data_IF_655897552655
#
_entry.id   IF_655897552655
#
_cell.length_a   1.000
_cell.length_b   1.000
_cell.length_c   1.000
_cell.angle_alpha   90.00
_cell.angle_beta   90.00
_cell.angle_gamma   90.00
#
_symmetry.space_group_name_H-M   'P 1'
#
loop_
_entity.id
_entity.type
_entity.pdbx_description
1 polymer ?
#
# COMPACT_ATOMS: atom_id res chain seq x y z
N UNK A 1 76.57 -56.76 37.20
CA UNK A 1 76.06 -57.86 36.60
C UNK A 1 74.85 -57.15 36.07
N UNK A 2 74.99 -57.43 34.33
CA UNK A 2 73.29 -56.62 33.73
C UNK A 2 72.27 -58.38 34.24
N UNK A 3 71.40 -57.38 34.51
CA UNK A 3 69.70 -58.45 34.44
C UNK A 3 69.29 -57.37 33.47
N UNK A 4 68.99 -58.24 32.47
CA UNK A 4 67.62 -57.30 31.89
C UNK A 4 66.50 -57.87 32.15
N UNK A 5 65.86 -56.58 32.52
CA UNK A 5 64.03 -56.70 32.38
C UNK A 5 63.52 -56.12 31.19
N UNK A 6 62.67 -57.38 30.72
CA UNK A 6 61.72 -56.72 29.45
C UNK A 6 60.52 -56.53 29.93
N UNK A 7 59.83 -54.92 29.10
CA UNK A 7 58.50 -54.52 29.81
C UNK A 7 57.55 -55.72 28.97
N UNK A 8 56.43 -56.21 30.02
CA UNK A 8 55.27 -57.14 29.58
C UNK A 8 54.39 -55.99 28.55
N UNK A 9 53.54 -56.78 28.26
CA UNK A 9 52.87 -55.98 27.27
C UNK A 9 51.53 -55.81 27.80
N UNK A 10 51.14 -54.53 27.81
CA UNK A 10 49.51 -53.97 28.14
C UNK A 10 48.41 -55.08 27.27
N UNK A 11 47.69 -55.49 28.24
CA UNK A 11 47.08 -56.36 27.29
C UNK A 11 45.67 -55.92 26.32
N UNK A 12 45.52 -57.15 25.33
CA UNK A 12 44.50 -55.86 24.46
C UNK A 12 43.09 -55.80 24.51
N UNK A 13 43.08 -54.28 24.71
CA UNK A 13 41.73 -54.34 24.68
C UNK A 13 40.58 -54.29 23.39
N UNK A 14 39.77 -54.91 24.29
CA UNK A 14 38.44 -55.52 22.94
C UNK A 14 37.74 -54.80 22.89
N UNK A 15 37.37 -54.59 22.03
CA UNK A 15 36.49 -53.51 21.17
C UNK A 15 35.01 -54.24 21.10
N UNK A 16 34.26 -53.69 22.05
CA UNK A 16 32.69 -54.14 22.15
C UNK A 16 32.00 -53.08 20.83
N UNK A 17 31.83 -54.09 19.63
CA UNK A 17 31.14 -53.53 18.95
C UNK A 17 29.77 -53.38 19.76
N UNK A 18 28.87 -52.67 20.23
CA UNK A 18 27.42 -51.90 20.49
C UNK A 18 27.10 -51.91 18.78
N UNK A 19 26.22 -52.37 18.16
CA UNK A 19 25.15 -52.32 17.16
C UNK A 19 23.96 -51.23 17.70
N UNK A 20 24.76 -50.18 17.89
CA UNK A 20 23.52 -48.74 18.11
C UNK A 20 23.41 -48.49 16.34
N UNK A 21 22.17 -48.85 16.06
CA UNK A 21 21.48 -47.81 14.93
C UNK A 21 20.92 -47.10 15.23
N UNK A 22 22.38 -46.19 14.83
CA UNK A 22 22.52 -44.36 14.88
C UNK A 22 21.12 -44.44 13.34
N UNK A 23 19.56 -44.03 13.76
CA UNK A 23 19.20 -43.55 12.32
C UNK A 23 19.90 -42.23 11.92
N UNK A 24 20.59 -41.85 11.33
CA UNK A 24 21.01 -40.92 10.90
C UNK A 24 19.93 -39.69 10.21
N UNK A 25 19.13 -39.23 11.16
CA UNK A 25 18.67 -38.26 10.36
C UNK A 25 19.29 -37.57 9.25
N UNK A 26 19.15 -37.57 8.03
CA UNK A 26 19.92 -36.49 6.59
C UNK A 26 19.18 -35.86 7.24
N UNK A 27 20.26 -34.60 7.33
CA UNK A 27 19.85 -32.81 7.50
C UNK A 27 19.51 -32.89 6.48
N UNK A 28 18.27 -32.19 6.52
CA UNK A 28 17.28 -32.12 5.24
C UNK A 28 18.01 -31.05 4.86
N UNK A 29 18.16 -31.19 3.56
CA UNK A 29 19.37 -30.54 2.33
C UNK A 29 19.00 -29.33 2.15
N UNK A 30 19.82 -28.16 3.26
CA UNK A 30 19.63 -27.18 2.80
C UNK A 30 19.96 -26.94 1.36
N UNK A 31 18.82 -26.16 1.27
CA UNK A 31 18.24 -26.13 -0.20
C UNK A 31 19.47 -24.28 -0.28
N UNK A 32 20.11 -24.04 -0.88
CA UNK A 32 21.43 -23.13 -1.10
C UNK A 32 20.57 -22.00 -1.35
N UNK A 33 19.34 -22.04 -2.63
CA UNK A 33 18.94 -21.30 -2.89
C UNK A 33 17.88 -20.54 -2.44
N UNK A 34 17.20 -20.49 -1.25
CA UNK A 34 16.45 -20.21 0.25
C UNK A 34 17.55 -19.35 0.95
N UNK A 35 18.83 -20.16 1.80
CA UNK A 35 19.88 -19.21 2.48
C UNK A 35 20.58 -18.33 1.87
N UNK A 36 20.78 -18.24 0.03
CA UNK A 36 20.81 -17.12 -0.85
C UNK A 36 20.07 -15.98 -0.41
N UNK A 37 18.98 -16.06 -0.78
CA UNK A 37 17.66 -15.21 -0.48
C UNK A 37 17.35 -14.61 1.19
N UNK A 38 17.72 -15.72 1.94
CA UNK A 38 18.07 -15.09 3.60
C UNK A 38 19.72 -13.83 3.64
N UNK A 39 20.48 -14.29 3.41
CA UNK A 39 21.39 -13.58 3.03
C UNK A 39 20.99 -12.22 2.21
N UNK A 40 20.72 -12.13 1.10
CA UNK A 40 20.18 -10.73 0.40
C UNK A 40 19.18 -9.75 1.27
N UNK A 41 18.39 -10.92 2.42
CA UNK A 41 17.53 -9.64 2.66
C UNK A 41 18.08 -9.25 4.12
N UNK A 42 18.95 -9.98 4.93
CA UNK A 42 19.90 -9.44 6.02
C UNK A 42 21.28 -8.82 5.78
N UNK A 43 21.41 -8.43 4.55
CA UNK A 43 22.63 -7.60 4.15
C UNK A 43 22.32 -6.48 3.52
N UNK A 44 21.16 -5.82 3.62
CA UNK A 44 20.31 -5.01 3.40
C UNK A 44 19.55 -4.28 4.26
N UNK A 45 19.76 -3.05 4.47
CA UNK A 45 18.77 -1.88 5.03
C UNK A 45 17.26 -1.82 4.73
N UNK A 46 16.62 -3.01 4.87
CA UNK A 46 15.01 -2.91 3.96
C UNK A 46 14.12 -2.31 4.80
N UNK A 47 13.76 -1.38 4.08
CA UNK A 47 11.96 -1.61 4.54
C UNK A 47 11.44 -2.58 4.94
N UNK A 48 10.60 -3.05 6.03
CA UNK A 48 9.91 -3.88 6.21
C UNK A 48 8.95 -4.53 5.27
N UNK A 49 8.40 -3.52 4.82
CA UNK A 49 7.66 -4.28 3.68
C UNK A 49 8.25 -4.34 2.27
N UNK A 50 9.28 -3.81 1.98
CA UNK A 50 10.03 -3.98 0.55
C UNK A 50 11.05 -5.37 1.13
N UNK A 51 11.31 -5.76 2.47
CA UNK A 51 11.79 -7.03 2.94
C UNK A 51 10.80 -8.36 2.37
N UNK A 52 9.19 -8.23 3.24
CA UNK A 52 8.23 -9.01 2.92
C UNK A 52 7.69 -9.02 1.27
N UNK A 53 7.98 -7.76 0.62
CA UNK A 53 7.70 -8.11 -0.59
C UNK A 53 8.49 -8.50 -1.47
N UNK A 54 9.89 -8.80 -1.37
CA UNK A 54 10.97 -9.04 -1.97
C UNK A 54 11.39 -10.71 -1.72
N UNK A 55 10.95 -10.87 -0.35
CA UNK A 55 10.79 -12.34 0.14
C UNK A 55 10.06 -13.03 -0.64
N UNK A 56 8.76 -12.63 -0.66
CA UNK A 56 7.10 -13.02 -1.21
C UNK A 56 7.44 -13.33 -2.67
N UNK A 57 8.49 -12.27 -3.59
CA UNK A 57 8.40 -12.24 -5.34
C UNK A 57 9.24 -13.89 -5.34
N UNK A 58 10.82 -13.66 -4.08
CA UNK A 58 11.81 -14.46 -4.50
C UNK A 58 11.47 -15.83 -4.37
N UNK A 59 10.53 -15.95 -3.09
CA UNK A 59 10.02 -17.61 -3.09
C UNK A 59 8.74 -18.01 -4.15
N UNK A 60 8.32 -17.23 -4.80
CA UNK A 60 7.67 -17.77 -5.80
C UNK A 60 8.48 -18.15 -6.75
N UNK A 61 9.31 -17.60 -7.08
CA UNK A 61 10.48 -17.88 -8.26
C UNK A 61 11.55 -19.05 -8.07
N UNK A 62 11.57 -19.28 -6.62
CA UNK A 62 12.45 -20.69 -6.50
C UNK A 62 11.14 -21.53 -6.37
N UNK A 63 10.07 -21.08 -6.38
CA UNK A 63 8.82 -22.25 -6.66
C UNK A 63 8.53 -22.46 -7.94
N UNK A 64 9.08 -21.78 -9.10
CA UNK A 64 8.87 -21.85 -10.52
C UNK A 64 9.99 -22.59 -11.02
N UNK A 65 11.19 -22.21 -10.35
CA UNK A 65 12.47 -22.84 -10.90
C UNK A 65 13.29 -23.69 -10.04
N UNK A 66 13.84 -24.73 -10.53
CA UNK A 66 14.44 -25.71 -9.51
C UNK A 66 15.87 -25.44 -9.59
N UNK A 67 16.45 -24.27 -10.85
CA UNK A 67 17.63 -24.13 -11.28
C UNK A 67 18.62 -23.71 -9.96
N UNK A 68 19.90 -23.59 -9.84
CA UNK A 68 20.71 -22.87 -9.13
C UNK A 68 20.70 -21.39 -9.42
N UNK A 69 20.81 -20.44 -8.62
CA UNK A 69 20.82 -19.07 -9.04
C UNK A 69 22.08 -18.72 -9.74
N UNK A 70 23.23 -19.24 -9.77
CA UNK A 70 24.73 -19.25 -10.93
C UNK A 70 24.22 -20.05 -12.65
N UNK A 71 23.12 -19.96 -12.50
CA UNK A 71 22.66 -21.18 -14.34
C UNK A 71 21.21 -20.25 -14.08
N UNK A 72 21.25 -19.51 -13.20
CA UNK A 72 20.02 -18.06 -14.03
C UNK A 72 20.63 -17.52 -15.36
N UNK A 73 19.95 -17.40 -16.43
CA UNK A 73 20.47 -16.64 -17.34
C UNK A 73 19.24 -15.96 -18.20
N UNK A 74 19.06 -14.71 -18.82
CA UNK A 74 18.24 -13.98 -19.25
C UNK A 74 17.08 -14.55 -19.99
N UNK A 75 17.39 -15.60 -20.70
CA UNK A 75 16.30 -16.35 -21.18
C UNK A 75 15.65 -17.09 -19.76
N UNK A 76 15.95 -17.52 -18.95
CA UNK A 76 15.19 -17.53 -17.90
C UNK A 76 14.15 -16.88 -17.16
N UNK A 77 14.87 -15.17 -17.28
CA UNK A 77 14.08 -14.40 -16.66
C UNK A 77 12.55 -14.01 -17.91
N UNK A 78 13.48 -13.94 -18.67
CA UNK A 78 12.12 -14.02 -20.21
C UNK A 78 11.09 -14.92 -20.13
N UNK A 79 11.08 -16.18 -19.92
CA UNK A 79 10.14 -17.73 -19.88
C UNK A 79 9.47 -17.58 -17.99
N UNK A 80 10.31 -16.71 -17.20
CA UNK A 80 9.62 -16.15 -15.96
C UNK A 80 8.66 -15.51 -16.10
N UNK A 81 8.72 -14.41 -16.68
CA UNK A 81 8.34 -13.35 -17.32
C UNK A 81 7.16 -13.61 -17.96
N UNK A 82 6.66 -14.18 -19.11
CA UNK A 82 5.87 -15.01 -19.64
C UNK A 82 4.91 -15.84 -18.95
N UNK A 83 5.67 -16.88 -17.92
CA UNK A 83 4.79 -17.32 -17.02
C UNK A 83 4.25 -16.68 -16.30
N UNK A 84 4.29 -15.43 -15.82
CA UNK A 84 3.70 -14.21 -15.04
C UNK A 84 2.19 -13.66 -16.09
N UNK A 85 2.46 -13.33 -16.91
CA UNK A 85 1.42 -13.30 -18.45
C UNK A 85 0.40 -14.47 -18.16
N UNK A 86 0.85 -15.45 -18.45
CA UNK A 86 0.10 -16.25 -18.80
C UNK A 86 -1.02 -16.53 -17.65
N UNK A 87 -0.59 -16.37 -16.06
CA UNK A 87 -1.25 -16.27 -14.88
C UNK A 87 -1.93 -15.12 -15.43
N UNK A 88 -2.19 -14.62 -16.06
CA UNK A 88 -3.08 -13.54 -16.14
C UNK A 88 -2.67 -11.57 -15.12
N UNK A 89 -1.10 -12.21 -14.38
CA UNK A 89 -0.48 -11.02 -14.14
C UNK A 89 -1.03 -9.80 -14.34
N UNK A 90 -1.06 -8.78 -13.66
CA UNK A 90 -1.18 -6.93 -14.17
C UNK A 90 0.18 -6.51 -14.60
N UNK A 91 0.43 -5.79 -15.57
CA UNK A 91 2.11 -5.69 -15.90
C UNK A 91 2.62 -4.65 -14.22
N UNK A 92 2.12 -4.37 -13.56
CA UNK A 92 2.64 -3.62 -12.51
C UNK A 92 3.20 -4.31 -11.45
N UNK A 93 2.27 -5.93 -11.29
CA UNK A 93 2.73 -7.44 -10.77
C UNK A 93 3.39 -7.83 -11.35
N UNK A 94 3.94 -8.28 -12.71
CA UNK A 94 5.00 -8.43 -13.05
C UNK A 94 6.15 -7.69 -13.12
N UNK A 95 6.08 -6.59 -13.39
CA UNK A 95 6.97 -5.50 -12.63
C UNK A 95 7.61 -5.67 -11.55
N UNK A 96 6.91 -5.97 -10.73
CA UNK A 96 7.71 -6.04 -9.46
C UNK A 96 8.33 -7.05 -8.84
N UNK A 97 7.56 -8.12 -9.07
CA UNK A 97 8.61 -9.61 -9.68
C UNK A 97 9.69 -9.67 -10.18
N UNK A 98 9.98 -9.24 -11.15
CA UNK A 98 11.02 -8.46 -11.99
C UNK A 98 11.80 -7.39 -11.33
N UNK A 99 11.53 -6.83 -10.75
CA UNK A 99 12.34 -5.62 -9.91
C UNK A 99 12.64 -6.40 -8.54
N UNK A 100 12.45 -7.53 -8.06
CA UNK A 100 12.50 -8.08 -6.51
C UNK A 100 13.61 -9.03 -7.40
N UNK A 101 13.77 -9.82 -8.54
CA UNK A 101 14.65 -10.80 -9.13
C UNK A 101 15.90 -10.02 -9.54
N UNK A 102 15.64 -8.88 -10.02
CA UNK A 102 16.98 -7.69 -10.27
C UNK A 102 17.44 -7.20 -9.39
N UNK A 103 16.80 -6.96 -8.46
CA UNK A 103 17.52 -6.60 -7.31
C UNK A 103 18.57 -7.41 -6.35
N UNK A 104 17.73 -8.58 -6.37
CA UNK A 104 18.35 -9.92 -5.64
C UNK A 104 20.12 -10.09 -6.70
N UNK A 105 19.52 -10.44 -7.90
CA UNK A 105 21.19 -10.51 -8.96
C UNK A 105 21.53 -9.24 -8.69
N UNK A 106 21.31 -8.29 -8.62
CA UNK A 106 22.36 -7.01 -8.24
C UNK A 106 23.28 -7.44 -7.58
N UNK A 107 22.93 -7.45 -5.72
CA UNK A 107 23.14 -8.17 -4.76
C UNK A 107 24.07 -9.35 -5.22
N UNK A 108 23.34 -10.63 -5.88
CA UNK A 108 24.23 -11.74 -5.61
C UNK A 108 25.43 -11.60 -6.35
N UNK A 109 25.61 -10.69 -7.83
CA UNK A 109 26.58 -10.59 -8.29
C UNK A 109 27.87 -9.91 -8.07
N UNK A 110 27.43 -9.37 -6.53
CA UNK A 110 28.71 -8.19 -5.73
C UNK A 110 29.32 -8.83 -4.63
N UNK A 111 28.15 -9.84 -4.13
CA UNK A 111 28.61 -10.96 -2.79
C UNK A 111 29.12 -12.18 -3.37
N UNK A 112 29.27 -12.54 -4.42
CA UNK A 112 29.37 -13.74 -5.27
C UNK A 112 30.30 -13.71 -6.62
N UNK A 113 30.69 -13.30 -7.16
CA UNK A 113 31.11 -12.69 -8.13
C UNK A 113 31.97 -13.80 -9.00
N UNK A 114 32.75 -15.23 -8.03
CA UNK A 114 33.19 -16.05 -8.70
C UNK A 114 31.47 -17.25 -9.31
N UNK A 115 30.67 -16.69 -8.39
CA UNK A 115 29.43 -17.92 -9.01
C UNK A 115 28.72 -17.51 -10.19
N UNK A 116 29.07 -16.07 -10.21
CA UNK A 116 28.35 -15.54 -11.80
C UNK A 116 29.06 -15.35 -13.44
N UNK A 117 28.62 -16.03 -14.07
CA UNK A 117 29.13 -16.03 -15.13
C UNK A 117 28.66 -15.20 -15.98
N UNK A 118 27.41 -14.72 -16.04
CA UNK A 118 26.71 -13.69 -16.40
C UNK A 118 25.73 -13.27 -15.77
N UNK A 119 25.56 -11.89 -15.79
CA UNK A 119 24.14 -10.66 -15.50
C UNK A 119 23.21 -11.24 -16.18
N UNK A 120 22.23 -11.78 -15.23
CA UNK A 120 20.89 -12.59 -15.81
C UNK A 120 19.82 -11.01 -15.96
N UNK A 121 19.75 -10.02 -15.43
CA UNK A 121 19.36 -8.79 -15.59
C UNK A 121 19.31 -7.93 -16.94
N UNK A 122 20.25 -8.34 -17.61
CA UNK A 122 21.13 -7.58 -18.21
C UNK A 122 19.83 -6.80 -19.92
N UNK A 123 18.93 -7.86 -20.15
CA UNK A 123 18.27 -7.85 -21.10
C UNK A 123 16.92 -8.09 -20.67
N UNK A 124 16.21 -8.20 -19.26
CA UNK A 124 15.40 -7.65 -19.09
C UNK A 124 14.02 -6.65 -19.09
N UNK A 125 13.49 -6.72 -19.86
CA UNK A 125 12.78 -5.73 -20.29
C UNK A 125 11.59 -5.36 -18.85
N UNK A 126 10.81 -4.38 -18.77
CA UNK A 126 9.75 -4.64 -17.93
C UNK A 126 8.90 -4.25 -18.33
N UNK A 127 7.58 -4.59 -18.89
CA UNK A 127 6.16 -4.11 -18.79
C UNK A 127 5.92 -2.97 -19.67
N UNK A 128 5.78 -2.20 -20.20
CA UNK A 128 5.01 -1.14 -20.14
C UNK A 128 3.85 -1.17 -19.56
N UNK A 129 3.19 -0.66 -18.26
CA UNK A 129 2.48 0.31 -17.96
C UNK A 129 1.52 0.77 -18.32
N UNK A 130 0.30 1.06 -18.77
CA UNK A 130 -0.29 1.94 -19.35
C UNK A 130 -0.53 3.30 -18.35
N UNK A 131 -0.57 4.26 -18.14
CA UNK A 131 -1.76 5.03 -17.42
C UNK A 131 -2.75 5.00 -17.09
N UNK A 132 -2.80 4.11 -15.63
CA UNK A 132 -4.18 4.39 -15.02
C UNK A 132 -4.79 4.80 -15.51
N UNK A 133 -6.34 4.48 -15.70
CA UNK A 133 -7.59 5.86 -16.17
C UNK A 133 -7.68 6.73 -14.75
N UNK A 134 -8.23 7.82 -14.89
CA UNK A 134 -8.28 8.95 -13.65
C UNK A 134 -9.40 7.76 -13.13
N UNK A 135 -8.99 7.45 -11.56
CA UNK A 135 -9.81 6.78 -10.57
C UNK A 135 -10.16 7.72 -9.06
N UNK A 136 -9.80 9.57 -9.93
CA UNK A 136 -10.85 10.19 -9.55
C UNK A 136 -11.95 10.10 -8.71
N UNK A 137 -12.63 10.53 -7.72
CA UNK A 137 -14.04 10.48 -7.51
C UNK A 137 -14.72 11.98 -8.37
N UNK A 138 -15.51 11.70 -8.50
CA UNK A 138 -16.16 13.23 -9.13
C UNK A 138 -16.93 13.71 -7.81
N UNK A 139 -17.39 15.04 -7.81
CA UNK A 139 -17.57 16.05 -6.93
C UNK A 139 -19.06 15.22 -6.21
N UNK A 140 -20.02 14.80 -7.18
CA UNK A 140 -21.18 13.85 -6.36
C UNK A 140 -20.90 12.71 -5.99
N UNK A 141 -19.90 11.96 -6.60
CA UNK A 141 -19.25 10.42 -5.58
C UNK A 141 -19.48 10.94 -4.27
N UNK A 142 -18.09 12.01 -4.37
CA UNK A 142 -17.75 12.62 -2.62
C UNK A 142 -18.64 13.06 -2.22
N UNK A 143 -19.54 13.69 -2.58
CA UNK A 143 -21.06 14.58 -2.00
C UNK A 143 -21.98 13.04 -1.01
N UNK A 144 -22.05 11.78 -1.99
CA UNK A 144 -22.70 10.72 -2.16
C UNK A 144 -21.80 10.44 -0.43
N UNK A 145 -20.43 10.25 -0.52
CA UNK A 145 -19.58 9.21 0.88
C UNK A 145 -20.19 10.14 2.23
N UNK A 146 -20.37 11.89 1.83
CA UNK A 146 -20.65 12.26 2.79
C UNK A 146 -21.89 12.00 3.62
N UNK A 147 -23.25 12.34 2.59
CA UNK A 147 -24.81 12.00 2.98
C UNK A 147 -25.02 10.72 3.95
N UNK A 148 -24.33 9.67 3.33
CA UNK A 148 -24.33 8.07 4.28
C UNK A 148 -22.96 8.28 5.46
N UNK A 149 -22.59 9.09 5.24
CA UNK A 149 -21.40 8.84 6.83
C UNK A 149 -22.65 9.73 7.54
N UNK A 150 -23.53 10.84 7.79
CA UNK A 150 -24.26 11.55 8.26
C UNK A 150 -25.53 10.82 8.95
N UNK A 151 -25.93 9.96 8.27
CA UNK A 151 -26.61 8.28 8.62
C UNK A 151 -26.54 7.60 9.28
N UNK A 152 -24.90 7.86 10.06
CA UNK A 152 -24.12 6.33 11.11
C UNK A 152 -24.57 6.41 12.13
N UNK A 153 -25.19 7.61 12.80
CA UNK A 153 -25.45 7.40 13.99
C UNK A 153 -24.17 8.38 14.84
N UNK A 154 -24.19 7.08 16.20
CA UNK A 154 -23.11 7.43 17.16
C UNK A 154 -21.76 7.51 16.90
N UNK A 155 -21.33 6.91 15.49
CA UNK A 155 -20.03 6.62 14.95
C UNK A 155 -20.03 7.57 13.62
N UNK A 156 -20.94 8.77 13.53
CA UNK A 156 -20.82 9.26 12.08
C UNK A 156 -19.88 10.77 12.61
N UNK A 157 -19.85 11.37 13.86
CA UNK A 157 -18.82 12.12 13.75
C UNK A 157 -17.10 11.70 13.75
N UNK A 158 -16.72 10.65 13.91
CA UNK A 158 -15.58 9.72 13.62
C UNK A 158 -15.33 9.40 12.48
N UNK A 159 -16.38 8.79 12.00
CA UNK A 159 -16.43 8.63 10.52
C UNK A 159 -16.33 9.77 9.25
N UNK A 160 -16.86 10.71 9.83
CA UNK A 160 -17.00 12.10 8.91
C UNK A 160 -15.24 12.76 9.26
N UNK A 161 -14.49 12.68 10.29
CA UNK A 161 -13.34 12.99 10.67
C UNK A 161 -12.55 12.26 9.59
N UNK A 162 -12.88 11.26 9.80
CA UNK A 162 -11.79 10.02 8.98
C UNK A 162 -11.97 10.59 7.31
N UNK A 163 -13.04 10.69 7.17
CA UNK A 163 -13.15 11.02 5.52
C UNK A 163 -12.62 12.24 4.98
N UNK A 164 -13.00 13.00 5.88
CA UNK A 164 -12.37 14.47 5.53
C UNK A 164 -10.99 14.70 5.52
N UNK A 165 -10.45 14.08 6.50
CA UNK A 165 -8.48 14.10 6.46
C UNK A 165 -8.35 12.83 4.95
N UNK A 166 -8.80 11.90 4.82
CA UNK A 166 -8.45 11.41 3.59
C UNK A 166 -8.81 12.44 2.32
N UNK A 167 -9.98 12.97 2.08
CA UNK A 167 -10.24 13.81 1.55
C UNK A 167 -9.05 14.99 0.92
N UNK A 168 -8.38 14.90 2.22
CA UNK A 168 -7.19 16.33 2.34
C UNK A 168 -6.11 15.41 2.10
N UNK A 169 -6.23 14.31 1.19
CA UNK A 169 -5.04 13.83 0.54
C UNK A 169 -3.77 13.20 1.40
N UNK A 170 -4.43 12.57 2.64
CA UNK A 170 -3.64 12.26 3.24
C UNK A 170 -3.43 10.61 3.32
N UNK A 171 -2.27 9.91 3.51
CA UNK A 171 -2.35 8.26 3.54
C UNK A 171 -3.20 7.55 4.38
N UNK A 172 -3.40 6.33 4.29
CA UNK A 172 -4.02 5.61 5.23
C UNK A 172 -3.23 5.15 6.26
N UNK A 173 -1.84 4.78 6.30
CA UNK A 173 -0.74 4.68 7.30
C UNK A 173 -0.62 6.23 7.72
N UNK A 174 -0.90 6.93 7.03
CA UNK A 174 -0.63 8.34 8.32
C UNK A 174 -1.82 8.80 8.78
N UNK A 175 -2.61 8.40 8.50
CA UNK A 175 -4.25 8.96 9.60
C UNK A 175 -4.42 8.31 10.25
N UNK A 176 -3.91 6.73 10.14
CA UNK A 176 -3.81 5.28 11.40
C UNK A 176 -2.27 6.06 12.37
N UNK A 177 -1.65 6.99 12.06
CA UNK A 177 -0.82 7.28 12.95
C UNK A 177 -0.49 8.22 13.33
N UNK A 178 -1.75 9.60 13.62
CA UNK A 178 -2.18 10.50 13.66
C UNK A 178 -2.89 9.96 15.20
N UNK A 179 -2.42 11.28 15.98
CA UNK A 179 -2.27 11.62 17.52
C UNK A 179 -3.11 12.39 18.12
N UNK A 180 -3.53 13.02 18.95
CA UNK A 180 -4.60 13.63 19.33
C UNK A 180 -3.83 15.09 19.03
N UNK A 181 -2.69 15.39 19.92
CA UNK A 181 -1.84 16.40 19.79
C UNK A 181 -1.43 16.93 18.18
N UNK A 182 -1.20 16.12 17.14
CA UNK A 182 -1.24 16.45 15.82
C UNK A 182 -1.72 17.35 14.79
N UNK A 183 -2.92 17.55 15.60
CA UNK A 183 -4.30 18.46 15.23
C UNK A 183 -3.89 19.68 15.90
N UNK A 184 -3.37 21.08 15.33
CA UNK A 184 -3.61 22.31 16.40
C UNK A 184 -4.87 23.16 15.85
N UNK A 185 -6.06 22.72 15.53
CA UNK A 185 -7.00 23.53 15.07
C UNK A 185 -7.28 23.99 13.88
N UNK A 186 -6.27 23.74 12.84
CA UNK A 186 -5.84 24.50 11.47
C UNK A 186 -4.77 23.43 10.51
N UNK A 187 -4.23 23.09 11.15
CA UNK A 187 -3.68 21.93 10.74
C UNK A 187 -3.20 20.14 10.98
N UNK A 188 -3.09 19.55 10.53
CA UNK A 188 -2.55 18.41 10.82
C UNK A 188 -0.90 18.34 10.44
N UNK A 189 -0.04 17.62 11.69
CA UNK A 189 1.55 17.49 11.33
C UNK A 189 1.53 15.69 11.30
N UNK A 190 2.39 15.47 10.12
CA UNK A 190 2.33 14.15 10.33
C UNK A 190 3.38 13.55 10.28
N UNK A 191 3.06 12.60 11.63
CA UNK A 191 4.48 11.70 12.20
C UNK A 191 5.07 10.94 11.49
N UNK A 192 6.26 10.89 11.42
CA UNK A 192 7.29 9.76 10.25
C UNK A 192 6.73 8.03 10.13
N UNK A 193 6.55 7.72 9.84
CA UNK A 193 7.38 6.31 9.25
C UNK A 193 8.39 6.38 8.28
N UNK A 194 9.52 5.89 7.82
CA UNK A 194 10.40 5.69 7.08
C UNK A 194 11.15 5.92 6.10
N UNK A 195 10.61 7.27 5.40
CA UNK A 195 10.68 7.68 4.32
C UNK A 195 10.18 8.96 3.56
N UNK A 196 10.94 9.68 5.01
CA UNK A 196 11.10 11.57 4.57
C UNK A 196 9.83 12.51 4.20
N UNK A 197 8.74 12.18 4.55
CA UNK A 197 7.86 13.56 4.61
C UNK A 197 7.28 13.66 5.75
N UNK A 198 8.11 14.38 6.44
CA UNK A 198 7.84 15.42 7.72
C UNK A 198 7.29 16.61 6.57
N UNK A 199 6.11 16.94 8.04
CA UNK A 199 5.24 18.44 7.05
C UNK A 199 3.82 18.46 8.29
N UNK A 200 3.57 19.67 7.63
CA UNK A 200 2.00 19.65 8.07
C UNK A 200 1.23 19.95 6.51
N UNK A 201 0.15 19.34 6.93
CA UNK A 201 -1.14 19.46 6.18
C UNK A 201 -1.90 20.70 6.54
N UNK A 202 -2.54 21.53 5.53
CA UNK A 202 -3.28 22.38 5.85
C UNK A 202 -4.82 21.81 5.71
N UNK A 203 -5.58 22.17 6.63
CA UNK A 203 -7.07 21.28 6.23
C UNK A 203 -8.01 22.88 5.90
N UNK A 204 -8.75 22.59 5.26
CA UNK A 204 -10.07 23.21 5.13
C UNK A 204 -11.33 23.55 5.86
N UNK A 205 -11.63 24.39 6.01
CA UNK A 205 -13.27 24.39 7.47
C UNK A 205 -13.77 23.54 7.36
N UNK A 206 -14.64 22.91 6.28
CA UNK A 206 -15.40 21.87 6.99
C UNK A 206 -14.33 20.64 7.47
N UNK A 207 -13.14 20.53 6.92
CA UNK A 207 -12.23 19.23 7.90
C UNK A 207 -11.96 19.64 9.20
N UNK A 208 -11.53 20.58 9.55
CA UNK A 208 -11.25 21.39 10.49
C UNK A 208 -12.27 21.10 11.87
N UNK A 209 -13.95 21.62 11.36
CA UNK A 209 -15.42 21.44 11.62
C UNK A 209 -15.01 19.93 12.18
N UNK A 210 -15.19 18.92 11.43
CA UNK A 210 -15.57 17.56 11.58
C UNK A 210 -14.60 17.16 12.67
N UNK A 211 -13.27 17.64 12.43
CA UNK A 211 -11.84 17.08 13.47
C UNK A 211 -11.72 17.64 15.19
N UNK A 212 -12.67 19.06 15.43
CA UNK A 212 -13.46 19.55 16.25
C UNK A 212 -14.46 18.82 16.69
N UNK A 213 -15.58 18.39 16.25
CA UNK A 213 -16.73 17.89 16.40
C UNK A 213 -16.44 16.62 16.90
N UNK A 214 -15.51 16.10 16.69
CA UNK A 214 -15.33 14.23 16.91
C UNK A 214 -14.32 14.86 18.58
N UNK A 215 -13.90 15.21 18.22
CA UNK A 215 -12.82 15.57 19.46
C UNK A 215 -13.43 16.35 20.33
N UNK A 216 -14.30 17.12 20.49
CA UNK A 216 -15.21 17.84 21.30
C UNK A 216 -16.13 16.19 22.08
N UNK A 217 -16.82 15.30 21.05
CA UNK A 217 -17.45 14.22 21.68
C UNK A 217 -16.51 13.52 22.39
N UNK A 218 -15.37 13.52 22.03
CA UNK A 218 -13.88 12.46 22.70
C UNK A 218 -14.22 12.90 23.57
N UNK A 219 -13.77 14.14 24.25
CA UNK A 219 -13.47 15.08 25.36
C UNK A 219 -14.70 15.09 26.14
N UNK A 220 -15.69 15.29 25.71
CA UNK A 220 -17.38 15.02 26.81
C UNK A 220 -17.26 13.75 27.06
N UNK A 221 -16.77 12.47 26.61
CA UNK A 221 -16.99 11.14 26.61
C UNK A 221 -15.71 10.60 28.08
N UNK A 222 -14.85 11.37 27.54
CA UNK A 222 -13.16 10.46 28.26
C UNK A 222 -12.65 11.60 28.85
N UNK A 223 -13.38 12.51 28.92
CA UNK A 223 -12.41 14.13 29.88
C UNK A 223 -11.48 14.39 29.23
N UNK A 224 -10.17 14.90 29.84
CA UNK A 224 -9.28 15.53 29.06
C UNK A 224 -8.66 14.36 28.22
N UNK A 225 -7.94 15.18 26.86
CA UNK A 225 -7.54 14.51 25.97
C UNK A 225 -6.33 14.25 25.82
N UNK A 226 -5.40 13.50 26.21
CA UNK A 226 -3.80 13.36 25.99
C UNK A 226 -3.04 13.44 24.70
N UNK A 227 -2.34 14.07 24.35
CA UNK A 227 -1.61 14.76 23.41
C UNK A 227 -1.19 13.37 22.39
N UNK A 228 -0.40 12.62 23.53
CA UNK A 228 0.00 11.08 22.49
C UNK A 228 -1.06 9.91 22.49
N UNK A 229 -2.52 10.02 23.00
CA UNK A 229 -3.72 8.88 22.62
C UNK A 229 -3.67 8.93 21.07
N UNK A 230 -4.22 7.99 20.52
CA UNK A 230 -4.81 7.98 18.54
C UNK A 230 -5.29 8.96 18.93
N UNK A 231 -5.73 9.64 17.96
CA UNK A 231 -6.83 10.31 17.10
C UNK A 231 -7.78 10.24 16.81
N UNK A 232 -7.87 8.86 16.11
CA UNK A 232 -9.31 7.91 15.81
C UNK A 232 -9.46 6.29 16.39
N UNK A 233 -10.08 6.29 16.90
CA UNK A 233 -10.20 5.12 17.55
C UNK A 233 -11.47 3.86 16.79
N UNK A 234 -11.27 3.07 17.13
CA UNK A 234 -11.57 1.81 16.83
C UNK A 234 -13.36 1.47 17.48
N UNK A 235 -14.30 1.20 16.63
CA UNK A 235 -15.94 1.13 17.53
C UNK A 235 -15.87 -0.55 17.39
N UNK A 236 -15.12 -0.97 16.52
CA UNK A 236 -15.24 -3.20 16.71
C UNK A 236 -15.10 -3.62 17.84
N UNK A 237 -16.23 -4.62 18.36
CA UNK A 237 -16.40 -5.71 19.21
C UNK A 237 -15.25 -5.63 19.95
N UNK A 238 -14.15 -6.21 19.17
CA UNK A 238 -12.88 -6.80 19.59
C UNK A 238 -11.39 -5.74 20.12
N UNK A 239 -11.47 -4.43 19.51
CA UNK A 239 -10.57 -3.36 19.45
C UNK A 239 -11.42 -1.95 19.99
N UNK A 240 -12.29 -2.04 20.45
CA UNK A 240 -13.14 -0.89 21.39
C UNK A 240 -12.57 0.37 21.89
N UNK A 241 -12.31 1.62 21.16
CA UNK A 241 -11.73 2.53 22.37
C UNK A 241 -9.78 2.47 21.98
N UNK A 242 -9.53 1.13 20.84
CA UNK A 242 -7.89 0.80 20.59
C UNK A 242 -7.69 2.07 19.49
N UNK A 243 -6.35 2.37 19.03
CA UNK A 243 -6.19 2.97 17.78
C UNK A 243 -6.82 2.36 16.29
N UNK A 244 -7.77 2.78 15.31
CA UNK A 244 -7.86 2.71 14.27
C UNK A 244 -6.90 2.39 13.53
N UNK A 245 -7.16 1.12 13.10
CA UNK A 245 -5.97 0.31 12.07
C UNK A 245 -6.30 0.46 10.72
N UNK A 246 -5.10 0.82 9.95
CA UNK A 246 -5.69 0.58 8.39
C UNK A 246 -6.46 0.16 7.67
N UNK A 247 -6.67 -1.12 8.42
CA UNK A 247 -7.50 -2.33 7.57
C UNK A 247 -9.13 -1.85 7.87
N UNK A 248 -9.54 -1.24 9.59
CA UNK A 248 -10.14 -0.33 9.67
C UNK A 248 -10.81 0.65 8.95
N UNK A 249 -9.98 1.62 8.78
CA UNK A 249 -10.02 3.06 7.94
C UNK A 249 -10.67 2.08 6.32
N UNK A 250 -9.94 1.47 5.78
CA UNK A 250 -9.93 0.37 4.22
C UNK A 250 -11.66 0.12 4.23
N UNK A 251 -11.73 -0.70 5.46
CA UNK A 251 -13.47 -1.32 5.32
C UNK A 251 -14.50 -0.03 5.87
N UNK A 252 -14.27 1.17 6.67
CA UNK A 252 -15.11 2.24 6.77
C UNK A 252 -15.08 3.12 5.13
N UNK A 253 -14.33 3.02 4.60
CA UNK A 253 -14.40 3.41 3.09
C UNK A 253 -15.10 2.77 2.66
N UNK A 254 -14.92 1.29 2.26
CA UNK A 254 -15.16 0.52 1.21
C UNK A 254 -17.47 0.69 1.62
N UNK A 255 -17.26 0.46 3.02
CA UNK A 255 -18.84 0.63 3.37
C UNK A 255 -19.87 1.84 3.34
N UNK A 256 -18.94 2.81 3.45
CA UNK A 256 -19.61 4.28 2.72
C UNK A 256 -19.79 4.15 1.11
N UNK A 257 -18.95 3.63 0.31
CA UNK A 257 -19.13 3.93 -1.40
C UNK A 257 -20.53 2.79 -1.38
N UNK A 258 -20.29 1.41 -0.59
CA UNK A 258 -21.06 0.29 -1.05
C UNK A 258 -22.74 0.86 -0.59
N UNK A 259 -22.81 1.94 0.78
CA UNK A 259 -24.05 2.05 1.11
C UNK A 259 -24.78 3.05 0.18
N UNK A 260 -23.88 4.03 -0.51
CA UNK A 260 -24.15 5.19 -1.23
C UNK A 260 -24.92 4.27 -2.24
N UNK A 261 -23.55 3.64 -3.29
CA UNK A 261 -24.41 2.57 -4.65
C UNK A 261 -25.93 1.45 -4.18
N UNK A 262 -25.86 1.22 -3.01
CA UNK A 262 -27.24 0.80 -2.67
C UNK A 262 -28.17 1.71 -2.93
N UNK A 263 -27.89 3.16 -1.84
CA UNK A 263 -29.13 3.72 -2.15
C UNK A 263 -29.13 4.12 -3.45
N UNK A 264 -28.64 5.23 -4.41
CA UNK A 264 -28.34 5.17 -5.50
C UNK A 264 -28.99 4.15 -6.77
N UNK A 265 -28.73 2.77 -6.38
CA UNK A 265 -29.48 2.10 -7.21
C UNK A 265 -31.23 1.93 -6.68
N UNK A 266 -31.40 2.03 -5.26
CA UNK A 266 -33.12 1.89 -5.23
C UNK A 266 -33.81 3.09 -5.50
N UNK A 267 -32.89 4.46 -5.66
CA UNK A 267 -33.76 5.36 -6.06
C UNK A 267 -33.92 5.42 -7.98
N UNK A 268 -32.84 4.73 -8.60
CA UNK A 268 -32.81 4.34 -9.76
C UNK A 268 -34.60 3.60 -10.07
N UNK A 269 -34.52 2.61 -9.26
CA UNK A 269 -35.45 1.40 -9.37
C UNK A 269 -36.69 2.30 -8.97
N UNK A 270 -36.85 3.58 -8.43
CA UNK A 270 -37.93 4.09 -8.38
C UNK A 270 -38.65 4.13 -7.05
N UNK A 271 -37.52 3.71 -5.94
CA UNK A 271 -38.33 3.84 -4.39
C UNK A 271 -37.38 5.25 -4.13
N UNK A 272 -38.30 5.69 -2.98
CA UNK A 272 -37.39 6.50 -2.01
C UNK A 272 -36.16 7.03 -1.43
N UNK A 273 -34.65 7.63 -1.64
CA UNK A 273 -33.81 7.77 -1.09
C UNK A 273 -34.51 8.10 0.46
N UNK A 274 -32.77 7.97 1.54
CA UNK A 274 -33.15 8.88 2.31
C UNK A 274 -33.09 10.26 2.80
N UNK A 275 -33.97 10.66 2.92
CA UNK A 275 -34.06 12.37 2.99
C UNK A 275 -33.81 13.03 1.80
N UNK A 276 -34.17 14.56 1.93
CA UNK A 276 -34.37 15.03 0.92
C UNK A 276 -33.36 15.58 -0.12
N UNK A 277 -32.26 14.76 0.27
CA UNK A 277 -30.72 15.43 -0.66
C UNK A 277 -30.52 14.70 -1.62
N UNK A 278 -31.36 13.27 -1.28
CA UNK A 278 -30.88 12.29 -2.11
C UNK A 278 -31.85 12.38 -3.88
N UNK A 279 -33.21 12.76 -3.13
CA UNK A 279 -33.71 13.20 -4.22
C UNK A 279 -33.35 14.55 -5.76
N UNK A 280 -32.75 15.22 -4.90
CA UNK A 280 -32.09 16.24 -5.65
C UNK A 280 -31.45 15.78 -7.45
N UNK A 281 -30.69 14.64 -7.21
CA UNK A 281 -29.56 13.85 -7.58
C UNK A 281 -30.19 13.30 -8.92
N UNK A 282 -29.75 13.57 -10.57
CA UNK A 282 -30.43 12.79 -11.53
C UNK A 282 -30.20 12.02 -11.94
N UNK A 283 -30.69 11.01 -12.83
CA UNK A 283 -30.35 9.90 -12.88
C UNK A 283 -28.72 9.73 -13.55
N UNK A 284 -28.33 10.25 -14.28
CA UNK A 284 -26.78 10.65 -14.62
C UNK A 284 -25.73 10.71 -13.20
N UNK A 285 -25.80 11.23 -12.25
CA UNK A 285 -25.73 11.56 -11.31
C UNK A 285 -25.39 10.35 -10.45
N UNK A 286 -27.06 9.84 -10.39
CA UNK A 286 -26.95 8.23 -9.72
C UNK A 286 -26.15 7.41 -10.32
N UNK A 287 -25.84 6.96 -11.23
CA UNK A 287 -25.44 6.33 -12.22
C UNK A 287 -23.53 5.91 -11.72
N UNK A 288 -23.47 7.34 -11.37
CA UNK A 288 -21.76 7.59 -11.19
C UNK A 288 -21.81 7.27 -9.98
N UNK A 289 -22.50 7.33 -8.84
CA UNK A 289 -22.61 7.06 -7.24
C UNK A 289 -22.39 5.29 -7.43
N UNK A 290 -23.40 4.76 -8.30
CA UNK A 290 -22.80 2.98 -8.33
C UNK A 290 -21.50 2.91 -8.60
N UNK A 291 -20.63 3.29 -9.48
CA UNK A 291 -19.51 3.36 -9.55
C UNK A 291 -18.82 3.10 -8.02
N UNK A 292 -19.05 3.91 -7.17
CA UNK A 292 -18.16 4.01 -5.47
C UNK A 292 -18.70 2.48 -4.57
N UNK A 293 -19.45 1.19 -5.40
CA UNK A 293 -19.42 0.11 -4.69
C UNK A 293 -17.76 -0.41 -4.56
N UNK A 294 -16.81 -0.11 -5.44
CA UNK A 294 -15.16 -0.67 -5.73
C UNK A 294 -13.99 0.38 -4.46
N UNK A 295 -14.69 1.65 -4.21
CA UNK A 295 -14.14 2.96 -3.71
C UNK A 295 -13.53 2.37 -2.42
N UNK A 296 -12.35 2.89 -2.87
CA UNK A 296 -10.77 2.62 -1.87
C UNK A 296 -10.25 3.99 -1.69
N UNK A 297 -9.88 3.97 -0.27
CA UNK A 297 -9.01 5.33 0.18
C UNK A 297 -8.13 6.21 -0.37
N UNK A 298 -7.21 5.58 -1.78
CA UNK A 298 -6.23 5.85 -2.30
C UNK A 298 -7.08 7.16 -3.51
N UNK A 299 -8.19 6.35 -3.96
CA UNK A 299 -8.69 7.28 -4.43
C UNK A 299 -8.72 8.82 -4.23
N UNK A 300 -9.51 9.13 -2.77
CA UNK A 300 -10.07 10.40 -2.38
C UNK A 300 -8.34 11.16 -2.14
N UNK A 301 -7.10 10.71 -2.28
CA UNK A 301 -6.26 11.11 -2.48
C UNK A 301 -5.75 11.88 -3.26
N UNK A 302 -5.80 10.43 -4.18
CA UNK A 302 -6.33 11.15 -5.86
C UNK A 302 -6.64 12.26 -6.78
N UNK A 303 -8.12 12.15 -6.42
CA UNK A 303 -9.12 13.57 -5.84
C UNK A 303 -8.80 14.82 -5.57
N UNK A 304 -8.54 14.53 -4.53
CA UNK A 304 -7.53 15.78 -3.86
C UNK A 304 -6.56 16.43 -4.44
N UNK A 305 -5.55 15.63 -4.69
CA UNK A 305 -4.40 15.87 -5.94
C UNK A 305 -4.67 16.97 -6.96
N UNK A 306 -5.76 15.90 -7.77
CA UNK A 306 -6.23 16.34 -9.01
C UNK A 306 -6.81 17.30 -8.80
N UNK A 307 -8.27 17.25 -8.15
CA UNK A 307 -8.91 18.66 -7.77
C UNK A 307 -7.91 20.16 -7.15
N UNK A 308 -6.48 19.70 -6.27
CA UNK A 308 -6.09 21.50 -6.55
C UNK A 308 -5.32 21.80 -7.64
N UNK A 309 -4.93 20.63 -8.83
CA UNK A 309 -4.42 20.98 -9.87
C UNK A 309 -5.51 21.47 -10.82
N UNK A 310 -6.67 21.02 -11.04
CA UNK A 310 -7.64 22.11 -11.58
C UNK A 310 -8.34 23.16 -11.23
N UNK A 311 -7.80 23.62 -10.24
CA UNK A 311 -8.00 24.41 -9.27
C UNK A 311 -6.77 25.92 -9.70
N UNK A 312 -6.32 25.35 -10.81
CA UNK A 312 -4.65 25.98 -11.09
C UNK A 312 -3.87 26.29 -9.98
N UNK A 313 -3.54 25.09 -9.32
CA UNK A 313 -2.44 25.09 -8.16
C UNK A 313 -1.61 24.68 -9.06
N UNK A 314 0.10 25.38 -8.91
CA UNK A 314 0.91 24.85 -9.47
C UNK A 314 1.75 23.36 -9.34
N UNK A 315 2.37 22.16 -9.78
CA UNK A 315 1.98 21.02 -9.74
C UNK A 315 3.42 20.62 -8.31
N UNK A 316 4.14 21.41 -8.71
CA UNK A 316 5.13 21.29 -7.72
C UNK A 316 4.52 21.49 -5.74
N UNK A 317 3.64 22.79 -5.93
CA UNK A 317 3.26 22.87 -4.86
C UNK A 317 1.58 21.81 -4.35
N UNK A 318 1.08 21.19 -5.22
CA UNK A 318 0.15 20.13 -5.03
C UNK A 318 0.82 18.99 -4.77
N UNK A 319 1.84 18.69 -5.27
CA UNK A 319 2.80 17.76 -4.97
C UNK A 319 2.97 17.99 -3.14
N UNK A 320 3.94 18.66 -2.95
CA UNK A 320 4.23 19.12 -2.13
C UNK A 320 3.36 19.07 -0.62
N UNK A 321 2.30 20.06 -1.20
CA UNK A 321 0.53 19.46 -0.19
C UNK A 321 0.01 18.28 -0.04
N UNK A 322 0.42 17.20 -0.86
CA UNK A 322 -0.30 15.66 -1.26
C UNK A 322 1.40 15.18 -0.69
N UNK A 323 2.61 15.47 -0.44
CA UNK A 323 3.23 14.59 0.09
C UNK A 323 3.53 13.55 -1.11
N UNK A 324 3.54 14.02 -2.36
CA UNK A 324 3.81 12.75 -3.49
C UNK A 324 5.46 13.07 -3.41
N UNK A 325 5.80 11.28 -3.34
CA UNK A 325 7.66 10.95 -3.15
C UNK A 325 7.95 11.04 -4.60
N UNK A 326 7.25 10.36 -5.33
CA UNK A 326 7.89 10.17 -6.36
C UNK A 326 7.39 11.42 -7.80
N UNK A 327 8.14 12.23 -8.00
CA UNK A 327 7.53 13.45 -9.09
C UNK A 327 7.71 12.80 -10.66
N UNK A 328 7.99 11.83 -10.66
CA UNK A 328 8.21 11.15 -12.05
C UNK A 328 6.11 10.19 -12.11
N UNK A 329 6.08 10.10 -10.65
CA UNK A 329 4.51 9.35 -10.74
C UNK A 329 3.52 10.43 -10.65
N UNK A 330 3.49 11.65 -10.03
CA UNK A 330 2.77 13.02 -10.10
C UNK A 330 2.81 13.73 -10.95
N UNK A 331 4.34 13.79 -11.48
CA UNK A 331 4.04 14.29 -13.34
C UNK A 331 2.73 13.79 -14.40
N UNK A 332 3.09 12.45 -14.42
CA UNK A 332 2.19 11.33 -15.23
C UNK A 332 0.67 11.52 -14.80
N UNK A 333 0.14 11.87 -13.40
CA UNK A 333 -0.87 12.54 -13.45
C UNK A 333 -1.37 13.95 -13.84
N UNK A 334 -0.38 14.68 -13.63
CA UNK A 334 -0.76 16.16 -13.45
C UNK A 334 -0.52 16.31 -15.21
N UNK A 335 -0.10 15.28 -16.23
CA UNK A 335 0.12 16.03 -17.29
C UNK A 335 -1.25 15.38 -18.03
N UNK A 336 -2.14 14.87 -17.44
CA UNK A 336 -3.34 14.15 -17.83
C UNK A 336 -4.50 15.26 -17.84
N UNK A 337 -4.12 15.87 -16.41
CA UNK A 337 -5.02 16.71 -16.22
C UNK A 337 -4.53 18.17 -16.20
N UNK A 338 -3.21 18.16 -16.68
CA UNK A 338 -3.55 19.75 -17.76
C UNK A 338 -3.78 19.24 -19.18
N UNK A 339 -3.72 18.48 -19.93
CA UNK A 339 -4.08 18.05 -21.05
C UNK A 339 -5.53 18.43 -20.95
N UNK A 340 -6.36 17.88 -19.96
CA UNK A 340 -8.20 17.98 -20.00
C UNK A 340 -7.72 19.33 -19.54
N UNK A 341 -7.72 20.01 -18.73
CA UNK A 341 -7.75 21.42 -18.60
C UNK A 341 -7.47 22.64 -19.36
N UNK A 342 -6.59 22.31 -20.23
CA UNK A 342 -5.74 23.08 -21.59
C UNK A 342 -6.74 22.90 -22.87
N UNK A 343 -7.35 21.41 -22.66
CA UNK A 343 -8.88 21.11 -23.72
C UNK A 343 -9.97 21.97 -23.11
N UNK A 344 -10.45 22.02 -21.97
CA UNK A 344 -11.89 22.84 -21.40
C UNK A 344 -11.23 23.97 -21.56
N UNK A 345 -10.17 24.63 -21.33
CA UNK A 345 -10.13 26.43 -21.22
C UNK A 345 -9.87 26.46 -22.96
N UNK A 346 -9.61 25.48 -24.16
CA UNK A 346 -9.37 26.05 -25.35
C UNK A 346 -11.10 26.06 -25.71
N UNK A 347 -12.10 25.42 -25.42
CA UNK A 347 -13.55 24.94 -25.62
C UNK A 347 -13.84 26.59 -25.25
N UNK A 348 -13.92 27.17 -23.91
CA UNK A 348 -14.20 28.12 -23.31
C UNK A 348 -13.39 29.11 -24.01
N UNK A 349 -12.74 29.32 -24.52
CA UNK A 349 -11.58 30.56 -24.99
C UNK A 349 -12.37 30.45 -26.56
N UNK A 350 -13.01 30.01 -27.28
CA UNK A 350 -14.31 29.86 -28.43
C UNK A 350 -15.42 30.08 -28.24
N UNK A 351 -15.98 29.95 -26.86
CA UNK A 351 -17.62 29.69 -26.71
C UNK A 351 -18.51 28.48 -27.13
N UNK A 352 -17.62 27.44 -27.31
CA UNK A 352 -17.91 26.54 -27.61
C UNK A 352 -18.03 24.73 -26.70
N UNK A 353 -18.90 23.94 -26.64
CA UNK A 353 -18.50 22.93 -25.84
C UNK A 353 -17.70 21.52 -26.10
N UNK A 354 -17.08 20.65 -25.10
CA UNK A 354 -16.16 19.79 -25.91
C UNK A 354 -17.26 18.83 -26.72
N UNK A 355 -16.50 18.29 -27.23
CA UNK A 355 -16.99 17.12 -28.00
C UNK A 355 -17.04 15.80 -27.36
N UNK A 356 -18.34 15.16 -26.91
CA UNK A 356 -18.77 14.44 -25.88
C UNK A 356 -18.09 12.73 -25.93
#
# INVERSE_FOLDING_TARGET
MEQQIEPQGLPALKLIVGEAKAEVRSPALLDLREVRVTEFLQARSLAANTEKAYRRELKKFLGWSDRPWAEITPRHLAQYKAHLKQQGLSPNSINRALAGLMSFFDWFRTAYPEQMLHVPTTAVELERVPLPPAQDLSEVQVAALYLVVEERGAISKRDQAVLSVLAHGLRVDEVVRLNVGDFDGIRLTIRQAKDDSTGTVPLARQARDHLVDYLGERQSQQGELEPETPLFLSYGRNRRQQRLGYQGIYYLVKKLGQRAAHIAQEILNGQEGPGEEWQTWSAAQLQQILELEQVHPHQLRHTFATGLLLRGMESLHARTLTRHRSEASFKRYAKRVLMSSAEQAFYRAIDEEPPS
#
